data_IF_458536376848
#
_entry.id   IF_458536376848
#
_cell.length_a   1.000
_cell.length_b   1.000
_cell.length_c   1.000
_cell.angle_alpha   90.00
_cell.angle_beta   90.00
_cell.angle_gamma   90.00
#
_symmetry.space_group_name_H-M   'P 1'
#
loop_
_entity.id
_entity.type
_entity.pdbx_description
1 polymer ?
#
# COMPACT_ATOMS: atom_id res chain seq x y z
N UNK A 1 8.20 -15.53 -12.06
CA UNK A 1 6.93 -14.90 -12.25
C UNK A 1 7.17 -13.22 -11.73
N UNK A 2 6.40 -12.47 -13.12
CA UNK A 2 6.00 -10.98 -12.22
C UNK A 2 4.89 -11.02 -10.92
N UNK A 3 5.54 -10.56 -9.88
CA UNK A 3 4.59 -11.07 -8.81
C UNK A 3 3.73 -9.14 -8.77
N UNK A 4 2.42 -9.35 -8.64
CA UNK A 4 1.33 -7.80 -8.79
C UNK A 4 0.92 -7.91 -7.35
N UNK A 5 1.52 -6.23 -6.98
CA UNK A 5 0.79 -6.08 -5.73
C UNK A 5 0.12 -4.69 -5.61
N UNK A 6 -0.91 -4.94 -4.82
CA UNK A 6 -2.01 -3.44 -4.21
C UNK A 6 -1.35 -3.31 -2.99
N UNK A 7 -1.27 -1.98 -2.49
CA UNK A 7 -0.85 -1.87 -0.96
C UNK A 7 -1.77 -0.45 -0.84
N UNK A 8 -1.54 -0.42 0.45
CA UNK A 8 -2.27 0.85 1.24
C UNK A 8 -1.10 1.53 1.98
N UNK A 9 -0.85 2.63 1.83
CA UNK A 9 -0.02 3.27 2.40
C UNK A 9 -1.15 4.41 3.48
N UNK A 10 -0.42 4.85 4.71
CA UNK A 10 -0.31 5.88 5.31
C UNK A 10 0.09 7.12 5.58
N UNK A 11 -0.46 8.21 5.31
CA UNK A 11 0.22 9.29 5.10
C UNK A 11 0.72 10.09 6.52
N UNK A 12 1.46 10.81 6.87
CA UNK A 12 2.09 11.45 7.78
C UNK A 12 0.51 12.47 8.41
N UNK A 13 -0.96 12.80 7.60
CA UNK A 13 -2.08 13.29 7.59
C UNK A 13 -2.70 12.83 7.84
N UNK A 14 -2.50 10.99 7.99
CA UNK A 14 -3.41 9.85 8.74
C UNK A 14 -4.52 9.73 7.31
N UNK A 15 -4.22 10.30 5.99
CA UNK A 15 -4.82 10.01 4.74
C UNK A 15 -4.48 8.39 4.22
N UNK A 16 -5.05 7.65 3.73
CA UNK A 16 -4.85 6.61 2.92
C UNK A 16 -5.04 6.56 1.29
N UNK A 17 -3.50 6.05 1.06
CA UNK A 17 -3.30 6.51 -0.68
C UNK A 17 -3.10 4.60 -1.08
N UNK A 18 -4.28 4.59 -2.31
CA UNK A 18 -3.99 2.94 -2.39
C UNK A 18 -3.05 3.04 -3.94
N UNK A 19 -2.30 1.95 -3.91
CA UNK A 19 -1.48 1.82 -5.17
C UNK A 19 -1.48 0.34 -5.70
N UNK A 20 -0.97 0.58 -7.05
CA UNK A 20 -0.50 -0.99 -7.57
C UNK A 20 0.43 -0.64 -8.02
N UNK A 21 1.95 -1.72 -7.64
CA UNK A 21 3.10 -1.84 -8.27
C UNK A 21 3.86 -3.42 -8.49
N UNK A 22 4.63 -3.75 -9.23
CA UNK A 22 5.28 -4.87 -9.45
C UNK A 22 6.43 -4.78 -8.47
N UNK A 23 6.84 -4.06 -7.38
CA UNK A 23 7.83 -4.12 -6.25
C UNK A 23 6.98 -3.07 -5.29
N UNK A 24 6.76 -3.72 -3.89
CA UNK A 24 6.28 -2.60 -3.14
C UNK A 24 7.72 -1.95 -2.38
N UNK A 25 8.46 -2.50 -2.33
CA UNK A 25 9.40 -2.37 -1.19
C UNK A 25 10.62 -1.02 -1.94
N UNK A 26 10.94 -0.73 -3.16
CA UNK A 26 11.60 0.29 -4.12
C UNK A 26 10.34 1.13 -4.59
N UNK A 27 9.06 0.81 -4.18
CA UNK A 27 7.95 2.15 -4.32
C UNK A 27 8.38 2.40 -2.73
N UNK A 28 7.85 2.29 -2.26
CA UNK A 28 7.80 2.36 -0.50
C UNK A 28 9.36 3.72 -0.58
N UNK A 29 10.41 3.21 -0.58
CA UNK A 29 11.44 4.07 -0.52
C UNK A 29 11.40 5.14 -1.56
N UNK A 30 11.18 5.03 -2.37
CA UNK A 30 10.81 6.18 -3.62
C UNK A 30 9.89 7.40 -3.42
N UNK A 31 8.75 6.33 -2.56
CA UNK A 31 7.92 7.57 -1.95
C UNK A 31 8.30 8.20 -0.73
N UNK A 32 8.99 7.63 0.33
CA UNK A 32 9.85 8.46 1.59
C UNK A 32 10.84 9.10 0.75
N UNK A 33 11.60 8.78 -0.16
CA UNK A 33 12.82 9.35 -0.53
C UNK A 33 11.81 10.73 -1.17
N UNK A 34 10.60 11.23 -1.42
CA UNK A 34 10.08 12.14 -2.38
C UNK A 34 10.17 12.10 -3.88
N UNK A 35 10.60 10.84 -4.09
CA UNK A 35 10.72 10.68 -5.73
C UNK A 35 9.13 10.15 -5.86
N UNK A 36 8.11 9.58 -5.14
CA UNK A 36 6.89 9.04 -5.33
C UNK A 36 5.77 10.04 -5.77
N UNK A 37 4.96 9.54 -6.15
CA UNK A 37 3.68 10.25 -6.44
C UNK A 37 3.61 11.82 -5.81
N UNK A 38 3.18 12.83 -6.72
CA UNK A 38 3.06 13.64 -6.28
C UNK A 38 2.28 14.38 -4.76
N UNK A 39 1.34 13.23 -5.13
CA UNK A 39 0.15 13.66 -3.95
C UNK A 39 0.78 12.75 -2.23
N UNK A 40 2.07 11.89 -2.34
CA UNK A 40 2.88 11.44 -0.88
C UNK A 40 3.23 12.49 -0.59
N UNK A 41 4.69 12.80 -1.77
CA UNK A 41 5.18 14.17 -1.69
C UNK A 41 5.11 15.03 -0.56
N UNK A 42 4.37 15.40 -0.32
CA UNK A 42 3.41 16.70 0.75
C UNK A 42 3.00 15.75 2.01
N UNK A 43 3.37 14.72 2.07
CA UNK A 43 2.07 14.06 3.13
C UNK A 43 3.28 12.65 3.93
N UNK A 44 4.84 13.03 3.68
CA UNK A 44 5.53 12.22 4.18
C UNK A 44 5.74 12.62 6.01
N UNK A 45 6.46 11.37 6.70
CA UNK A 45 6.68 10.16 6.15
C UNK A 45 5.43 9.31 5.89
N UNK A 46 5.05 8.46 4.75
CA UNK A 46 4.41 7.28 4.70
C UNK A 46 4.83 5.92 5.08
N UNK A 47 3.62 5.45 5.60
CA UNK A 47 3.61 3.83 6.60
C UNK A 47 2.76 2.81 5.80
N UNK A 48 3.57 1.62 5.11
CA UNK A 48 3.04 0.79 4.54
C UNK A 48 1.96 0.18 5.30
N UNK A 49 0.80 0.26 5.21
CA UNK A 49 -0.15 -0.54 6.06
C UNK A 49 -0.61 -2.02 5.64
N UNK A 50 -0.37 -2.08 4.59
CA UNK A 50 -1.22 -3.35 3.85
C UNK A 50 -0.19 -3.39 2.37
N UNK A 51 -0.32 -4.31 2.02
CA UNK A 51 0.11 -5.04 0.92
C UNK A 51 -0.45 -6.72 0.62
N UNK A 52 -0.83 -6.99 -0.59
CA UNK A 52 -1.28 -7.75 -1.17
C UNK A 52 -0.48 -8.49 -2.48
N UNK A 53 -0.24 -10.13 -2.62
CA UNK A 53 0.21 -10.29 -4.00
C UNK A 53 -0.85 -11.32 -4.69
N UNK A 54 -0.61 -11.09 -6.43
CA UNK A 54 -1.59 -11.37 -7.22
C UNK A 54 -0.68 -12.44 -7.76
N UNK A 55 -1.22 -12.78 -9.05
CA UNK A 55 -0.64 -13.91 -9.82
C UNK A 55 -0.82 -13.07 -11.28
N UNK A 56 -1.78 -12.05 -11.33
CA UNK A 56 -2.01 -11.19 -12.75
C UNK A 56 -2.27 -9.53 -12.26
N UNK A 57 -1.61 -9.04 -12.90
CA UNK A 57 -2.06 -7.55 -13.20
C UNK A 57 -3.85 -7.37 -13.25
N UNK A 58 -4.34 -8.18 -13.66
CA UNK A 58 -5.89 -7.90 -14.05
C UNK A 58 -6.54 -8.08 -12.49
N UNK A 59 -5.74 -9.01 -11.55
CA UNK A 59 -6.29 -9.40 -10.38
C UNK A 59 -6.06 -8.18 -9.39
N UNK A 60 -5.07 -7.73 -9.61
CA UNK A 60 -4.87 -6.93 -8.90
C UNK A 60 -5.22 -5.46 -8.87
N UNK A 61 -5.40 -4.84 -10.24
CA UNK A 61 -5.85 -4.10 -10.44
C UNK A 61 -7.45 -3.83 -10.35
N UNK A 62 -8.36 -5.12 -10.47
CA UNK A 62 -9.68 -5.38 -9.90
C UNK A 62 -9.36 -5.03 -8.14
N UNK A 63 -8.66 -5.91 -7.10
CA UNK A 63 -8.44 -5.42 -5.96
C UNK A 63 -8.29 -3.81 -5.55
N UNK A 64 -7.52 -3.25 -6.08
CA UNK A 64 -7.20 -1.99 -6.33
C UNK A 64 -8.66 -1.08 -5.97
N UNK A 65 -9.36 -1.48 -7.78
CA UNK A 65 -10.26 -0.83 -7.78
C UNK A 65 -11.33 -1.04 -6.41
N UNK A 66 -11.97 -2.28 -5.79
CA UNK A 66 -12.71 -2.61 -4.88
C UNK A 66 -12.15 -1.89 -3.57
N UNK A 67 -10.83 -1.44 -3.42
CA UNK A 67 -10.35 -0.89 -2.16
C UNK A 67 -10.67 0.15 -1.74
N UNK A 68 -10.64 1.26 -3.44
CA UNK A 68 -10.62 2.30 -3.31
C UNK A 68 -12.69 2.79 -3.18
N UNK A 69 -13.11 1.78 -3.33
CA UNK A 69 -14.60 1.75 -2.73
C UNK A 69 -15.10 1.37 -1.37
N UNK A 70 -13.98 1.46 -0.89
CA UNK A 70 -13.91 1.29 0.99
C UNK A 70 -13.92 2.28 1.03
N UNK A 71 -15.09 2.45 2.07
CA UNK A 71 -14.66 3.91 3.17
C UNK A 71 -13.82 3.51 4.02
N UNK A 72 -13.26 4.36 4.99
CA UNK A 72 -11.85 4.61 5.61
C UNK A 72 -11.79 3.50 7.03
N UNK A 73 -13.18 3.18 7.37
CA UNK A 73 -13.48 2.19 8.50
C UNK A 73 -13.14 0.67 7.84
N UNK A 74 -14.11 0.36 6.76
CA UNK A 74 -13.88 -0.47 6.03
C UNK A 74 -11.94 -1.13 5.68
N UNK A 75 -11.26 -0.26 5.14
CA UNK A 75 -9.80 -0.16 5.14
C UNK A 75 -9.40 -0.83 6.05
N UNK A 76 -9.72 0.42 7.45
CA UNK A 76 -8.89 -0.34 8.54
C UNK A 76 -9.08 -1.60 9.01
N UNK A 77 -10.75 -2.27 8.74
CA UNK A 77 -10.38 -3.20 9.22
C UNK A 77 -10.27 -4.43 8.22
N UNK A 78 -9.87 -4.17 7.23
CA UNK A 78 -8.87 -4.86 6.38
C UNK A 78 -7.47 -5.29 6.39
N UNK A 79 -7.05 -3.91 6.88
CA UNK A 79 -6.03 -3.66 7.65
C UNK A 79 -5.54 -4.52 8.87
N UNK A 80 -6.62 -4.88 9.91
CA UNK A 80 -6.73 -4.87 11.04
C UNK A 80 -6.55 -7.08 11.08
N UNK A 81 -7.83 -7.17 9.69
CA UNK A 81 -7.84 -8.83 9.52
C UNK A 81 -6.14 -9.35 8.38
N UNK A 82 -5.34 -8.77 8.14
CA UNK A 82 -4.32 -8.70 7.68
C UNK A 82 -2.95 -8.36 7.89
N UNK A 83 -2.89 -9.39 9.08
CA UNK A 83 -1.77 -9.48 9.97
C UNK A 83 -0.42 -9.96 8.77
N UNK A 84 0.70 -8.76 8.10
CA UNK A 84 1.15 -9.00 7.33
C UNK A 84 2.61 -9.44 7.83
N UNK A 85 3.34 -10.53 7.38
CA UNK A 85 4.40 -10.85 7.77
C UNK A 85 5.33 -9.98 7.78
N UNK A 86 5.34 -9.37 7.10
CA UNK A 86 6.56 -7.90 6.89
C UNK A 86 6.76 -7.15 7.96
N UNK A 87 5.27 -6.63 8.70
CA UNK A 87 5.27 -5.94 9.48
C UNK A 87 6.71 -6.27 11.10
N UNK A 88 6.79 -7.51 10.95
CA UNK A 88 7.29 -7.95 12.56
C UNK A 88 9.15 -7.62 11.90
N UNK A 89 9.25 -7.77 10.81
CA UNK A 89 11.07 -7.59 10.56
C UNK A 89 11.24 -6.20 10.80
N UNK A 90 10.32 -5.38 10.37
CA UNK A 90 11.07 -3.95 10.22
C UNK A 90 10.88 -3.50 11.83
N UNK A 91 10.37 -4.28 12.56
CA UNK A 91 10.76 -3.78 14.48
C UNK A 91 11.66 -4.59 15.32
N UNK A 92 13.01 -4.99 14.89
CA UNK A 92 13.92 -5.73 15.16
C UNK A 92 15.20 -5.18 15.15
#
# INVERSE_FOLDING_TARGET
MPKHYTYILECGDGTYYTGYTTDVEKRLLAHNAGKGAKYTKARLPVRLRYVQSFETKREAMRYEWSIKQLTRAQKEKLMEGTTNEFTEELSN
#
